data_IF_843396790797
#
_entry.id   IF_843396790797
#
_cell.length_a   1.000
_cell.length_b   1.000
_cell.length_c   1.000
_cell.angle_alpha   90.00
_cell.angle_beta   90.00
_cell.angle_gamma   90.00
#
_symmetry.space_group_name_H-M   'P 1'
#
loop_
_entity.id
_entity.type
_entity.pdbx_description
1 polymer ?
#
# COMPACT_ATOMS: atom_id res chain seq x y z
N UNK A 1 24.85 -1.81 -3.46
CA UNK A 1 23.45 -2.47 -3.15
C UNK A 1 23.29 -2.91 -4.95
N UNK A 2 23.59 -3.92 -5.35
CA UNK A 2 23.13 -4.62 -6.48
C UNK A 2 21.37 -5.15 -6.63
N UNK A 3 21.11 -4.56 -8.42
CA UNK A 3 19.47 -4.27 -8.54
C UNK A 3 18.89 -5.61 -7.93
N UNK A 4 19.02 -6.82 -7.90
CA UNK A 4 18.18 -7.38 -7.29
C UNK A 4 18.08 -7.85 -5.81
N UNK A 5 19.07 -7.12 -5.21
CA UNK A 5 19.27 -6.57 -3.79
C UNK A 5 17.87 -5.48 -3.54
N UNK A 6 18.14 -4.23 -4.26
CA UNK A 6 17.30 -3.63 -3.87
C UNK A 6 15.79 -3.86 -4.48
N UNK A 7 15.80 -5.14 -5.20
CA UNK A 7 14.05 -5.38 -5.13
C UNK A 7 13.68 -5.99 -4.04
N UNK A 8 14.56 -6.83 -3.69
CA UNK A 8 14.22 -7.53 -2.08
C UNK A 8 13.91 -6.51 -0.97
N UNK A 9 14.86 -5.46 -1.01
CA UNK A 9 14.67 -4.10 -0.12
C UNK A 9 13.27 -3.11 -0.59
N UNK A 10 12.96 -2.61 -1.98
CA UNK A 10 11.84 -2.48 -1.78
C UNK A 10 10.30 -3.06 -1.54
N UNK A 11 10.58 -4.44 -1.80
CA UNK A 11 9.59 -5.36 -1.76
C UNK A 11 9.03 -5.32 0.13
N UNK A 12 10.07 -5.70 0.89
CA UNK A 12 10.20 -5.39 2.25
C UNK A 12 9.62 -4.53 2.57
N UNK A 13 10.38 -3.20 2.21
CA UNK A 13 9.73 -2.01 2.74
C UNK A 13 8.11 -1.15 1.90
N UNK A 14 7.66 -2.17 0.70
CA UNK A 14 6.25 -1.91 0.57
C UNK A 14 5.50 -3.10 1.21
N UNK A 15 5.93 -4.14 1.78
CA UNK A 15 5.07 -5.37 2.37
C UNK A 15 4.97 -5.05 4.18
N UNK A 16 5.83 -3.94 4.63
CA UNK A 16 5.99 -3.67 6.03
C UNK A 16 4.65 -1.95 6.13
N UNK A 17 4.77 -1.49 4.71
CA UNK A 17 3.79 -0.16 5.09
C UNK A 17 2.29 -0.43 5.32
N UNK A 18 2.02 -0.01 5.75
CA UNK A 18 0.60 0.36 5.28
C UNK A 18 -0.30 1.57 4.75
N UNK A 19 0.29 2.27 3.91
CA UNK A 19 0.10 3.77 3.24
C UNK A 19 0.83 3.28 2.35
N UNK A 20 0.69 4.14 1.14
CA UNK A 20 1.68 4.45 0.20
C UNK A 20 2.97 4.97 0.20
N UNK A 21 4.48 4.67 0.03
CA UNK A 21 5.39 5.16 0.58
C UNK A 21 6.33 6.04 -0.99
N UNK A 22 6.57 7.08 -0.59
CA UNK A 22 6.74 7.81 -1.98
C UNK A 22 8.16 8.36 -2.26
N UNK A 23 8.45 7.73 -3.44
CA UNK A 23 9.75 7.58 -4.31
C UNK A 23 10.97 8.41 -3.23
N UNK A 24 10.64 9.71 -2.90
CA UNK A 24 11.71 10.31 -2.17
C UNK A 24 11.96 9.89 -0.97
N UNK A 25 10.79 8.93 0.05
CA UNK A 25 11.18 8.61 1.22
C UNK A 25 12.08 7.34 0.89
N UNK A 26 11.96 6.77 -0.17
CA UNK A 26 12.53 5.23 -0.47
C UNK A 26 13.85 6.04 -0.62
N UNK A 27 14.11 6.73 -1.82
CA UNK A 27 15.51 7.31 -2.27
C UNK A 27 16.25 8.03 -0.91
N UNK A 28 15.74 8.15 0.02
CA UNK A 28 16.76 8.06 1.56
C UNK A 28 16.84 7.52 2.44
N UNK A 29 15.66 5.99 2.54
CA UNK A 29 15.77 5.19 3.37
C UNK A 29 17.24 4.31 2.81
N UNK A 30 17.07 3.99 1.29
CA UNK A 30 18.20 2.97 0.97
C UNK A 30 19.33 4.38 -0.09
N UNK A 31 19.64 5.36 0.15
CA UNK A 31 20.43 6.36 0.47
C UNK A 31 20.96 6.36 -1.41
N UNK A 32 19.82 6.08 -2.45
CA UNK A 32 20.27 6.43 -3.67
C UNK A 32 19.58 7.38 -3.98
N UNK A 33 20.70 8.28 -4.44
CA UNK A 33 20.33 9.49 -5.39
C UNK A 33 19.71 9.60 -6.83
N UNK A 34 20.15 8.50 -7.33
CA UNK A 34 19.43 8.04 -8.90
C UNK A 34 17.89 8.00 -8.65
N UNK A 35 17.41 9.10 -8.95
CA UNK A 35 15.43 8.20 -9.02
C UNK A 35 15.01 7.42 -10.05
N UNK A 36 15.61 7.62 -11.50
CA UNK A 36 15.42 7.16 -12.99
C UNK A 36 15.71 5.76 -12.10
N UNK A 37 16.91 5.04 -11.86
CA UNK A 37 16.64 3.92 -10.99
C UNK A 37 15.93 3.17 -10.29
N UNK A 38 15.77 4.15 -8.89
CA UNK A 38 14.69 3.44 -8.56
C UNK A 38 13.35 3.64 -9.17
N UNK A 39 12.76 4.61 -9.91
CA UNK A 39 11.27 4.48 -10.48
C UNK A 39 11.85 2.75 -11.65
N UNK A 40 12.58 2.34 -12.38
CA UNK A 40 12.96 0.93 -13.21
C UNK A 40 12.98 0.29 -12.30
N UNK A 41 13.49 0.05 -10.69
CA UNK A 41 13.50 -1.10 -10.01
C UNK A 41 12.25 -1.57 -9.43
N UNK A 42 10.75 -0.36 -9.34
CA UNK A 42 9.64 -0.41 -8.65
C UNK A 42 9.09 -0.61 -9.65
N UNK A 43 9.24 -0.28 -10.97
CA UNK A 43 8.18 -0.97 -12.40
C UNK A 43 8.57 -2.37 -12.51
N UNK A 44 10.14 -2.69 -12.61
CA UNK A 44 10.42 -4.00 -12.86
C UNK A 44 9.41 -4.82 -11.54
N UNK A 45 9.41 -4.34 -10.28
CA UNK A 45 9.22 -5.34 -9.28
C UNK A 45 7.75 -5.63 -9.47
N UNK A 46 6.87 -4.27 -9.71
CA UNK A 46 5.48 -4.40 -10.56
C UNK A 46 5.57 -5.09 -11.57
N UNK A 47 6.03 -5.63 -12.50
CA UNK A 47 5.81 -6.85 -13.63
C UNK A 47 6.04 -8.00 -13.23
N UNK A 48 7.09 -8.27 -12.14
CA UNK A 48 7.45 -9.51 -11.26
C UNK A 48 6.39 -9.64 -10.62
N UNK A 49 5.97 -8.95 -10.43
CA UNK A 49 4.36 -9.36 -9.42
C UNK A 49 3.53 -9.85 -9.88
N UNK A 50 3.05 -9.14 -11.49
CA UNK A 50 2.16 -9.26 -12.53
C UNK A 50 2.45 -10.70 -13.55
N UNK A 51 3.68 -10.75 -13.51
CA UNK A 51 4.06 -12.11 -14.21
C UNK A 51 3.78 -13.36 -13.27
N UNK A 52 3.75 -13.35 -12.14
CA UNK A 52 3.64 -14.39 -10.97
C UNK A 52 2.50 -14.69 -11.10
N UNK A 53 1.89 -13.74 -11.09
CA UNK A 53 -0.17 -13.91 -11.29
C UNK A 53 -0.51 -14.29 -9.73
N UNK A 54 0.21 -13.89 -8.64
CA UNK A 54 -0.57 -13.76 -6.99
C UNK A 54 -0.82 -13.11 -6.86
N UNK A 55 -2.30 -12.92 -5.63
CA UNK A 55 -3.14 -12.04 -5.45
C UNK A 55 -2.99 -10.98 -4.85
N UNK A 56 -1.45 -10.81 -4.69
CA UNK A 56 -0.66 -8.90 -4.43
C UNK A 56 -0.52 -8.48 -6.06
N UNK A 57 -0.44 -7.43 -5.56
CA UNK A 57 0.28 -6.67 -7.10
C UNK A 57 0.88 -5.58 -6.35
N UNK A 58 1.82 -4.84 -7.35
CA UNK A 58 2.37 -3.12 -6.63
C UNK A 58 1.95 -2.56 -7.55
N UNK A 59 0.99 -1.29 -6.29
CA UNK A 59 0.68 -0.55 -7.52
C UNK A 59 0.99 1.16 -6.88
N UNK A 60 1.17 2.27 -8.22
CA UNK A 60 1.21 3.65 -7.52
C UNK A 60 0.13 4.24 -7.62
N UNK A 61 -0.07 4.77 -6.22
CA UNK A 61 -1.62 5.62 -5.38
C UNK A 61 -0.83 6.95 -4.73
N UNK A 62 -1.40 7.99 -5.42
CA UNK A 62 -1.48 9.44 -4.71
C UNK A 62 -0.17 9.82 -4.66
N UNK A 63 0.89 9.43 -5.98
CA UNK A 63 2.58 9.45 -5.90
C UNK A 63 3.61 8.80 -5.34
N UNK A 64 2.96 7.86 -4.76
CA UNK A 64 3.71 6.74 -3.51
C UNK A 64 3.32 5.36 -4.42
N UNK A 65 3.95 4.20 -3.65
CA UNK A 65 4.21 2.99 -3.99
C UNK A 65 3.59 2.31 -3.19
N UNK A 66 2.79 1.09 -2.89
CA UNK A 66 2.33 0.47 -2.31
C UNK A 66 1.90 -1.00 -2.40
N UNK A 67 2.19 -2.29 -1.43
CA UNK A 67 1.44 -3.56 -2.04
C UNK A 67 -0.01 -3.72 -2.10
N UNK A 68 -0.75 -3.69 -2.71
CA UNK A 68 -1.89 -4.23 -2.51
C UNK A 68 -2.39 -5.41 -2.90
N UNK A 69 -3.91 -6.21 -2.33
CA UNK A 69 -4.61 -7.20 -3.11
C UNK A 69 -5.29 -6.77 -4.30
N UNK A 70 -5.38 -7.91 -5.24
CA UNK A 70 -5.87 -7.90 -6.46
C UNK A 70 -7.56 -7.48 -6.55
N UNK A 71 -7.94 -6.89 -7.55
CA UNK A 71 -9.39 -6.61 -7.34
C UNK A 71 -10.36 -7.52 -7.14
N UNK A 72 -10.27 -8.84 -8.12
CA UNK A 72 -10.49 -9.98 -8.03
C UNK A 72 -10.48 -10.38 -6.42
N UNK A 73 -9.93 -10.18 -5.36
CA UNK A 73 -9.96 -11.00 -4.46
C UNK A 73 -10.61 -9.80 -3.20
N UNK A 74 -11.33 -9.18 -3.75
CA UNK A 74 -12.09 -7.61 -2.97
C UNK A 74 -13.29 -8.32 -2.13
N UNK A 75 -13.45 -9.43 -2.83
CA UNK A 75 -15.32 -9.92 -1.63
C UNK A 75 -14.53 -10.64 -0.10
N UNK A 76 -13.05 -11.23 -0.26
CA UNK A 76 -13.03 -11.61 0.87
C UNK A 76 -12.16 -10.73 1.89
N UNK A 77 -11.72 -9.90 1.08
CA UNK A 77 -11.08 -8.75 2.23
C UNK A 77 -12.22 -7.57 2.37
N UNK A 78 -13.76 -7.51 1.59
CA UNK A 78 -14.86 -6.97 2.53
C UNK A 78 -15.54 -7.92 3.63
N UNK A 79 -15.31 -9.19 3.56
CA UNK A 79 -15.73 -10.25 4.28
C UNK A 79 -14.84 -10.02 5.79
N UNK A 80 -13.48 -9.90 5.57
CA UNK A 80 -12.54 -10.03 6.66
C UNK A 80 -13.21 -8.66 7.44
N UNK A 81 -13.33 -7.43 6.83
CA UNK A 81 -13.67 -6.05 7.70
C UNK A 81 -14.91 -5.70 7.75
N UNK A 82 -16.05 -6.89 7.11
CA UNK A 82 -17.19 -6.34 7.48
C UNK A 82 -17.98 -6.44 9.03
N UNK A 83 -16.93 -6.76 9.75
CA UNK A 83 -17.43 -6.54 11.23
C UNK A 83 -17.25 -5.27 11.91
N UNK A 84 -16.04 -4.69 10.95
CA UNK A 84 -15.74 -2.97 12.08
C UNK A 84 -17.03 -1.85 11.55
N UNK A 85 -17.86 -1.80 10.57
CA UNK A 85 -19.03 -0.84 10.56
C UNK A 85 -19.94 -1.76 10.38
N UNK A 86 -20.64 -1.42 11.57
CA UNK A 86 -22.07 -1.12 12.18
C UNK A 86 -22.12 -0.62 13.48
N UNK A 87 -21.13 0.93 14.16
CA UNK A 87 -21.92 0.92 14.86
C UNK A 87 -23.26 1.99 14.30
N UNK A 88 -24.21 1.38 14.56
CA UNK A 88 -25.39 2.65 14.30
C UNK A 88 -25.21 3.28 15.92
N UNK A 89 -24.62 4.30 15.61
CA UNK A 89 -25.14 5.02 16.27
C UNK A 89 -26.91 5.33 16.61
N UNK A 90 -27.07 5.63 18.34
CA UNK A 90 -28.72 5.88 18.43
C UNK A 90 -28.95 6.99 18.00
N UNK A 91 -29.87 7.55 17.90
CA UNK A 91 -30.82 8.94 17.74
C UNK A 91 -30.12 9.66 19.41
N UNK A 92 -30.00 9.04 20.16
CA UNK A 92 -29.51 9.75 21.29
C UNK A 92 -27.99 10.29 21.63
N UNK A 93 -26.98 9.35 20.93
CA UNK A 93 -25.62 9.20 20.65
C UNK A 93 -25.38 10.28 19.72
N UNK A 94 -26.33 10.32 18.74
CA UNK A 94 -26.05 11.72 17.57
C UNK A 94 -26.30 12.95 18.19
N UNK A 95 -27.30 13.34 18.58
CA UNK A 95 -28.28 14.23 19.60
C UNK A 95 -26.62 14.64 20.66
N UNK A 96 -26.03 13.97 21.15
CA UNK A 96 -24.87 14.21 22.21
C UNK A 96 -23.52 14.92 21.53
N UNK A 97 -23.71 14.39 20.12
CA UNK A 97 -22.53 14.86 19.12
C UNK A 97 -22.64 15.88 18.39
N UNK A 98 -23.73 16.28 18.16
CA UNK A 98 -24.20 17.86 18.17
C UNK A 98 -24.19 18.87 18.66
N UNK A 99 -24.32 18.67 20.37
CA UNK A 99 -24.25 19.50 21.43
C UNK A 99 -22.66 19.90 21.75
N UNK A 100 -21.56 19.18 21.37
CA UNK A 100 -20.24 19.08 21.58
C UNK A 100 -19.62 20.02 20.48
N UNK A 101 -19.77 19.98 19.09
CA UNK A 101 -19.37 20.33 18.03
C UNK A 101 -19.46 21.66 17.64
#
# INVERSE_FOLDING_TARGET
MEDAELKKVLETLLFITDAPLPVSRISQLCEIKNKERLETALQDLRKSYDEAGGALQVMQVAGGWQLATRPEYGIWVRKLFHNKMTVRLTQAALETLCIIA
#
